data_IF_012254609724
#
_entry.id   IF_012254609724
#
_cell.length_a   1.000
_cell.length_b   1.000
_cell.length_c   1.000
_cell.angle_alpha   90.00
_cell.angle_beta   90.00
_cell.angle_gamma   90.00
#
_symmetry.space_group_name_H-M   'P 1'
#
loop_
_entity.id
_entity.type
_entity.pdbx_description
1 polymer ?
#
# COMPACT_ATOMS: atom_id res chain seq x y z
N UNK A 1 24.70 16.34 -27.01
CA UNK A 1 23.40 15.43 -26.38
C UNK A 1 22.92 15.94 -25.00
N UNK A 2 22.10 16.15 -24.78
CA UNK A 2 21.50 17.00 -23.52
C UNK A 2 21.38 16.14 -22.54
N UNK A 3 22.40 16.38 -21.50
CA UNK A 3 22.18 15.58 -20.10
C UNK A 3 20.66 14.63 -19.76
N UNK A 4 19.85 15.55 -19.82
CA UNK A 4 18.27 15.06 -19.58
C UNK A 4 17.95 13.98 -20.62
N UNK A 5 18.40 14.16 -21.93
CA UNK A 5 18.19 12.65 -22.67
C UNK A 5 18.83 11.62 -22.46
N UNK A 6 20.21 11.65 -22.47
CA UNK A 6 21.25 10.22 -21.80
C UNK A 6 20.15 9.89 -20.60
N UNK A 7 19.89 10.56 -19.70
CA UNK A 7 18.89 10.24 -18.11
C UNK A 7 17.88 9.07 -18.52
N UNK A 8 17.17 10.00 -19.68
CA UNK A 8 15.90 9.03 -19.98
C UNK A 8 15.87 7.74 -20.73
N UNK A 9 16.75 7.74 -21.31
CA UNK A 9 17.48 6.76 -22.56
C UNK A 9 18.22 5.39 -21.40
N UNK A 10 18.85 6.59 -20.44
CA UNK A 10 19.76 4.95 -19.79
C UNK A 10 18.14 4.27 -18.65
N UNK A 11 17.43 5.55 -18.36
CA UNK A 11 16.14 4.93 -17.11
C UNK A 11 15.08 3.49 -17.96
N UNK A 12 15.16 4.36 -19.20
CA UNK A 12 14.41 3.49 -20.00
C UNK A 12 14.95 2.15 -20.37
N UNK A 13 16.05 1.86 -20.74
CA UNK A 13 16.45 0.84 -20.86
C UNK A 13 16.82 -0.34 -19.50
N UNK A 14 17.31 0.67 -18.69
CA UNK A 14 16.89 -0.22 -17.22
C UNK A 14 15.64 -1.05 -16.86
N UNK A 15 14.53 0.02 -16.66
CA UNK A 15 13.12 -0.25 -16.23
C UNK A 15 12.89 -1.70 -17.71
N UNK A 16 13.39 -1.57 -18.92
CA UNK A 16 12.96 -2.54 -19.73
C UNK A 16 13.37 -4.05 -19.54
N UNK A 17 15.00 -3.95 -19.13
CA UNK A 17 15.93 -5.02 -18.73
C UNK A 17 15.96 -5.49 -17.28
N UNK A 18 14.96 -5.06 -16.37
CA UNK A 18 15.80 -5.23 -15.04
C UNK A 18 14.05 -5.02 -13.64
N UNK A 19 13.12 -4.19 -14.44
CA UNK A 19 12.23 -4.20 -14.01
C UNK A 19 10.84 -5.14 -13.98
N UNK A 20 10.49 -5.83 -12.58
CA UNK A 20 9.56 -6.88 -12.66
C UNK A 20 8.36 -6.20 -12.33
N UNK A 21 7.09 -6.39 -12.95
CA UNK A 21 6.33 -5.95 -12.05
C UNK A 21 5.37 -6.94 -12.17
N UNK A 22 4.52 -7.30 -10.66
CA UNK A 22 3.39 -8.50 -10.21
C UNK A 22 2.31 -7.68 -10.09
N UNK A 23 0.95 -7.94 -10.22
CA UNK A 23 -0.19 -7.38 -10.00
C UNK A 23 -0.85 -8.62 -9.00
N UNK A 24 -0.90 -8.46 -8.20
CA UNK A 24 -1.87 -9.29 -7.21
C UNK A 24 -2.92 -8.90 -6.50
N UNK A 25 -4.23 -9.84 -6.20
CA UNK A 25 -4.80 -9.87 -5.23
C UNK A 25 -5.39 -10.00 -4.32
N UNK A 26 -5.29 -9.61 -2.96
CA UNK A 26 -5.61 -10.79 -1.74
C UNK A 26 -6.78 -9.95 -0.99
N UNK A 27 -6.86 -11.06 0.11
CA UNK A 27 -8.00 -10.63 1.19
C UNK A 27 -7.10 -9.90 2.37
N UNK A 28 -7.77 -9.02 2.80
CA UNK A 28 -7.23 -8.39 3.82
C UNK A 28 -6.75 -9.58 4.72
N UNK A 29 -7.49 -10.46 4.92
CA UNK A 29 -6.69 -11.32 6.28
C UNK A 29 -6.34 -12.07 5.52
N UNK A 30 -5.87 -12.45 4.56
CA UNK A 30 -4.12 -13.11 3.78
C UNK A 30 -3.50 -11.98 3.96
N UNK A 31 -3.51 -10.31 3.70
CA UNK A 31 -2.34 -9.31 3.62
C UNK A 31 -2.00 -9.21 5.22
N UNK A 32 -3.06 -8.92 6.20
CA UNK A 32 -2.70 -8.78 7.53
C UNK A 32 -2.29 -9.99 8.66
N UNK A 33 -3.19 -10.98 7.91
CA UNK A 33 -2.60 -12.82 8.80
C UNK A 33 -1.19 -13.11 8.63
N UNK A 34 -0.81 -12.91 7.33
CA UNK A 34 0.63 -13.24 6.74
C UNK A 34 1.41 -12.99 7.82
N UNK A 35 2.08 -13.56 8.27
CA UNK A 35 3.19 -12.88 10.11
C UNK A 35 4.34 -12.26 8.80
N UNK A 36 4.76 -13.66 8.01
CA UNK A 36 6.01 -13.41 7.64
C UNK A 36 6.33 -12.23 6.59
N UNK A 37 4.87 -11.90 5.65
CA UNK A 37 4.71 -10.74 5.22
C UNK A 37 5.37 -9.77 6.06
N UNK A 38 3.89 -9.68 7.24
CA UNK A 38 4.09 -8.83 8.47
C UNK A 38 5.91 -8.15 8.58
N UNK A 39 6.80 -9.02 9.21
CA UNK A 39 7.84 -8.75 9.78
C UNK A 39 8.92 -8.51 8.26
N UNK A 40 8.49 -8.28 7.16
CA UNK A 40 9.08 -7.72 6.03
C UNK A 40 8.67 -6.65 5.54
N UNK A 41 7.93 -5.67 5.54
CA UNK A 41 6.90 -4.93 5.41
C UNK A 41 7.95 -3.47 6.31
N UNK A 42 8.55 -2.97 5.59
CA UNK A 42 9.63 -1.76 5.63
C UNK A 42 8.88 -0.47 5.07
N UNK A 43 8.93 0.88 6.31
CA UNK A 43 9.26 2.24 5.51
C UNK A 43 9.90 2.88 4.90
N UNK A 44 10.40 3.17 4.07
CA UNK A 44 11.50 3.82 3.80
C UNK A 44 11.63 5.40 4.34
N UNK A 45 12.16 5.91 5.06
CA UNK A 45 11.89 7.78 5.28
C UNK A 45 11.96 8.36 4.51
N UNK A 46 12.63 8.06 3.49
CA UNK A 46 13.14 9.05 2.26
C UNK A 46 12.32 9.28 0.98
N UNK A 47 11.14 8.21 0.95
CA UNK A 47 10.09 8.74 0.55
C UNK A 47 8.30 8.11 1.13
N UNK A 48 8.80 7.87 2.21
CA UNK A 48 7.80 7.59 3.25
C UNK A 48 7.07 8.78 3.65
N UNK A 49 5.48 9.21 4.03
CA UNK A 49 5.10 9.74 5.21
C UNK A 49 5.22 8.96 6.49
N UNK A 50 5.39 10.12 7.71
CA UNK A 50 4.87 9.37 8.99
C UNK A 50 3.28 8.60 8.59
N UNK A 51 2.48 7.79 9.68
CA UNK A 51 1.09 7.77 9.34
C UNK A 51 0.25 9.15 10.01
N UNK A 52 -0.07 9.48 8.88
CA UNK A 52 -0.93 11.09 9.18
C UNK A 52 -2.39 11.41 9.55
N UNK A 53 -2.99 10.33 8.95
CA UNK A 53 -4.49 10.28 9.11
C UNK A 53 -5.18 10.79 10.47
N UNK A 54 -6.22 11.23 10.56
CA UNK A 54 -6.50 11.46 11.61
C UNK A 54 -8.09 10.21 11.70
N UNK A 55 -8.74 10.24 12.51
CA UNK A 55 -9.26 9.12 12.82
C UNK A 55 -10.92 9.32 11.85
N UNK A 56 -11.20 10.60 11.82
CA UNK A 56 -12.20 10.97 10.29
C UNK A 56 -11.81 9.98 9.44
N UNK A 57 -10.37 10.49 8.71
CA UNK A 57 -10.42 10.30 7.54
C UNK A 57 -10.13 8.68 7.57
N UNK A 58 -9.75 8.00 8.54
CA UNK A 58 -9.28 6.98 9.27
C UNK A 58 -11.10 5.77 8.80
N UNK A 59 -11.75 6.67 9.04
CA UNK A 59 -13.36 6.05 9.36
C UNK A 59 -13.85 6.09 8.35
N UNK A 60 -13.30 6.71 7.69
CA UNK A 60 -14.43 7.18 6.04
C UNK A 60 -13.07 5.84 5.09
N UNK A 61 -12.41 5.71 5.25
CA UNK A 61 -11.31 4.65 4.46
C UNK A 61 -12.12 3.34 4.95
N UNK A 62 -12.19 3.26 6.57
CA UNK A 62 -12.62 1.56 6.71
C UNK A 62 -14.07 1.42 5.76
N UNK A 63 -15.37 2.81 5.98
CA UNK A 63 -16.03 2.77 5.38
C UNK A 63 -15.98 2.43 3.87
N UNK A 64 -15.39 3.02 3.46
CA UNK A 64 -15.58 2.25 2.03
C UNK A 64 -15.04 1.10 1.40
N UNK A 65 -14.19 0.58 2.28
CA UNK A 65 -14.12 -1.01 2.77
C UNK A 65 -15.45 -1.59 2.43
N UNK A 66 -16.12 -1.09 3.82
CA UNK A 66 -17.38 -2.11 3.98
C UNK A 66 -18.77 -1.92 3.04
N UNK A 67 -18.40 -0.47 2.31
CA UNK A 67 -19.29 -0.13 1.08
C UNK A 67 -18.98 -0.77 -0.26
N UNK A 68 -17.40 -1.22 -0.52
CA UNK A 68 -17.28 -2.33 -1.57
C UNK A 68 -16.78 -1.24 -3.09
N UNK A 69 -16.64 0.40 -2.64
CA UNK A 69 -15.72 1.36 -3.20
C UNK A 69 -14.58 0.45 -3.51
N UNK A 70 -13.96 0.89 -4.99
CA UNK A 70 -13.17 1.04 -5.20
C UNK A 70 -11.45 1.52 -4.60
N UNK A 71 -10.84 0.72 -4.12
CA UNK A 71 -9.87 1.00 -3.04
C UNK A 71 -8.44 1.00 -4.71
N UNK A 72 -7.59 2.26 -4.33
CA UNK A 72 -6.65 2.25 -5.33
C UNK A 72 -5.60 1.24 -4.47
N UNK A 73 -4.69 0.53 -5.73
CA UNK A 73 -3.62 -0.26 -5.65
C UNK A 73 -2.95 -0.09 -4.13
N UNK A 74 -2.60 -0.61 -3.20
CA UNK A 74 -1.15 -0.78 -2.53
C UNK A 74 0.14 -1.19 -3.34
N UNK A 75 1.07 -0.50 -3.28
CA UNK A 75 2.47 -0.11 -4.39
C UNK A 75 3.43 -0.83 -3.65
N UNK A 76 3.98 -2.15 -3.72
CA UNK A 76 5.29 -2.51 -2.88
C UNK A 76 6.73 -2.48 -3.96
N UNK A 77 7.50 -2.51 -3.25
CA UNK A 77 8.60 -2.97 -4.18
C UNK A 77 9.69 -3.57 -3.06
N UNK A 78 9.89 -4.79 -3.62
CA UNK A 78 10.34 -6.04 -3.07
C UNK A 78 11.52 -5.52 -3.55
N UNK A 79 12.75 -5.72 -2.39
CA UNK A 79 14.16 -5.99 -1.98
C UNK A 79 14.91 -7.47 -2.56
N UNK A 80 16.30 -7.39 -2.70
CA UNK A 80 17.06 -8.40 -2.86
C UNK A 80 16.98 -9.00 -1.59
N UNK A 81 17.10 -8.44 -0.54
CA UNK A 81 17.08 -9.36 0.85
C UNK A 81 15.61 -9.75 1.33
N UNK A 82 14.81 -9.70 0.53
CA UNK A 82 13.08 -9.87 0.65
C UNK A 82 12.62 -8.99 1.62
N UNK A 83 13.10 -8.17 1.69
CA UNK A 83 12.01 -7.18 2.35
C UNK A 83 11.25 -6.36 1.31
N UNK A 84 10.09 -5.83 2.22
CA UNK A 84 8.52 -4.96 1.28
C UNK A 84 9.07 -4.00 1.27
N UNK A 85 9.26 -2.62 0.57
CA UNK A 85 9.00 -1.66 0.90
C UNK A 85 8.34 -0.88 0.74
N UNK A 86 7.19 -0.69 1.39
CA UNK A 86 5.95 -0.02 0.97
C UNK A 86 6.22 1.69 0.07
N UNK A 87 5.77 1.52 -1.54
CA UNK A 87 6.20 3.19 -2.14
C UNK A 87 4.83 3.86 -1.95
N UNK A 88 3.74 3.08 -2.17
CA UNK A 88 2.17 3.87 -1.88
C UNK A 88 0.91 2.82 -1.29
N UNK A 89 0.80 3.75 -0.23
CA UNK A 89 -0.56 2.96 0.36
C UNK A 89 -0.08 2.98 1.68
N UNK A 90 0.88 3.43 2.66
CA UNK A 90 1.32 3.29 3.62
C UNK A 90 0.04 3.83 4.78
N UNK A 91 -0.49 4.86 4.41
CA UNK A 91 -2.03 4.94 5.34
C UNK A 91 -3.28 4.25 5.06
N UNK A 92 -3.13 3.39 3.97
CA UNK A 92 -4.37 2.52 3.97
C UNK A 92 -4.08 1.04 4.75
N UNK A 93 -2.66 0.77 4.43
CA UNK A 93 -2.12 -0.38 4.91
C UNK A 93 -2.08 -0.28 6.46
N UNK A 94 -1.77 0.87 7.05
CA UNK A 94 -1.60 0.83 8.40
C UNK A 94 -2.78 0.60 8.69
N UNK A 95 -4.33 1.35 8.16
CA UNK A 95 -5.56 1.78 8.84
C UNK A 95 -6.22 0.53 8.97
N UNK A 96 -5.49 -0.49 7.88
CA UNK A 96 -6.36 -1.92 7.75
C UNK A 96 -5.99 -2.36 8.98
N UNK A 97 -4.70 -2.27 9.50
CA UNK A 97 -3.79 -3.31 10.58
C UNK A 97 -4.61 -2.24 11.82
N UNK A 98 -4.70 -1.60 12.13
CA UNK A 98 -4.92 -0.72 13.65
C UNK A 98 -6.94 -1.15 13.54
N UNK A 99 -7.29 -0.89 12.76
CA UNK A 99 -9.04 -1.10 12.80
C UNK A 99 -8.78 -2.79 13.12
N UNK A 100 -8.34 -3.49 12.58
CA UNK A 100 -8.45 -5.12 12.55
C UNK A 100 -7.87 -5.61 14.17
N UNK A 101 -7.31 -4.74 14.87
CA UNK A 101 -6.05 -4.84 15.91
C UNK A 101 -7.20 -4.12 17.40
N UNK A 102 -8.01 -3.13 16.88
CA UNK A 102 -8.84 -2.53 17.93
C UNK A 102 -8.34 -1.65 17.88
N UNK A 103 -7.59 -0.66 17.50
CA UNK A 103 -6.96 0.57 17.57
C UNK A 103 -7.46 1.75 16.81
N UNK A 104 -8.72 1.58 16.23
CA UNK A 104 -9.52 2.60 15.05
C UNK A 104 -11.04 2.01 16.16
N UNK A 105 -11.48 2.88 16.61
CA UNK A 105 -13.11 3.02 16.74
C UNK A 105 -13.15 4.34 15.60
N UNK A 106 -14.74 3.65 15.10
CA UNK A 106 -15.00 4.59 13.67
C UNK A 106 -15.89 5.87 14.41
N UNK A 107 -15.48 7.03 13.68
CA UNK A 107 -16.33 7.93 14.68
C UNK A 107 -17.56 8.30 13.50
N UNK A 108 -18.41 9.39 14.29
CA UNK A 108 -20.03 9.39 13.71
C UNK A 108 -19.56 10.88 12.66
N UNK A 109 -18.52 11.44 12.61
CA UNK A 109 -18.16 12.24 11.87
C UNK A 109 -17.30 12.08 10.33
N UNK A 110 -16.48 10.86 10.67
CA UNK A 110 -15.58 10.69 9.36
C UNK A 110 -16.98 9.15 8.49
N UNK A 111 -17.98 8.97 9.08
CA UNK A 111 -18.76 8.12 8.32
C UNK A 111 -20.04 8.95 7.66
N UNK A 112 -19.89 8.72 6.57
CA UNK A 112 -21.09 8.71 5.87
C UNK A 112 -22.56 8.29 5.58
N UNK A 113 -22.14 7.19 5.20
CA UNK A 113 -23.29 5.90 5.31
C UNK A 113 -23.72 4.99 6.04
N UNK A 114 -22.87 4.70 7.33
CA UNK A 114 -22.85 3.37 7.80
C UNK A 114 -23.00 4.15 9.47
N UNK A 115 -23.53 4.99 9.60
CA UNK A 115 -23.95 6.05 10.79
C UNK A 115 -23.84 4.94 12.32
N UNK A 116 -24.36 3.94 11.77
CA UNK A 116 -24.85 2.76 13.02
C UNK A 116 -23.43 2.41 13.82
N UNK A 117 -22.48 2.81 13.00
CA UNK A 117 -21.23 1.66 12.93
C UNK A 117 -20.29 2.70 13.90
N UNK A 118 -20.96 4.19 14.60
CA UNK A 118 -20.18 4.91 15.32
C UNK A 118 -19.92 4.49 16.70
N UNK A 119 -18.52 4.68 17.02
CA UNK A 119 -17.55 4.46 18.07
C UNK A 119 -17.81 3.09 18.19
N UNK A 120 -18.15 2.22 17.00
CA UNK A 120 -17.46 0.67 16.94
C UNK A 120 -16.33 0.18 16.53
N UNK A 121 -15.44 -0.78 16.83
CA UNK A 121 -14.21 -1.27 17.01
C UNK A 121 -14.57 -2.42 16.22
N UNK A 122 -13.71 -3.27 15.29
CA UNK A 122 -13.75 -4.18 14.38
C UNK A 122 -14.43 -5.03 15.58
N UNK A 123 -13.87 -5.62 16.60
CA UNK A 123 -14.42 -6.63 17.89
C UNK A 123 -15.62 -6.30 18.16
N UNK A 124 -16.27 -5.00 18.42
CA UNK A 124 -17.81 -5.09 18.40
C UNK A 124 -18.86 -4.98 17.06
N UNK A 125 -17.94 -5.23 16.19
CA UNK A 125 -19.07 -5.28 14.83
C UNK A 125 -19.39 -7.03 14.87
N UNK A 126 -20.57 -7.05 14.03
CA UNK A 126 -21.38 -8.69 14.10
C UNK A 126 -20.77 -9.60 12.75
N UNK A 127 -20.31 -10.86 13.24
CA UNK A 127 -19.89 -11.50 12.74
C UNK A 127 -19.52 -11.44 11.38
N UNK A 128 -21.39 -11.28 10.59
CA UNK A 128 -21.36 -11.00 9.17
C UNK A 128 -20.77 -9.85 8.23
N UNK A 129 -20.45 -8.70 9.58
CA UNK A 129 -19.71 -7.55 9.06
C UNK A 129 -18.18 -7.61 8.68
N UNK A 130 -17.72 -8.41 9.98
CA UNK A 130 -16.42 -8.37 10.62
C UNK A 130 -15.92 -9.90 8.93
N UNK A 131 -16.47 -10.56 8.36
CA UNK A 131 -16.73 -11.67 7.59
C UNK A 131 -16.20 -10.87 6.24
N UNK A 132 -16.95 -9.86 5.91
CA UNK A 132 -17.07 -9.14 4.82
C UNK A 132 -16.05 -7.95 4.70
N UNK A 133 -15.11 -7.38 5.91
CA UNK A 133 -14.08 -6.76 6.00
C UNK A 133 -12.99 -7.85 5.84
N UNK A 134 -12.80 -9.09 5.99
CA UNK A 134 -11.92 -10.08 6.11
C UNK A 134 -11.34 -10.38 4.21
N UNK A 135 -13.25 -10.45 3.74
CA UNK A 135 -12.97 -10.88 2.30
C UNK A 135 -13.17 -9.74 1.68
N UNK A 136 -12.75 -8.71 1.74
CA UNK A 136 -12.25 -7.79 0.94
C UNK A 136 -11.20 -7.85 0.56
N UNK A 137 -11.18 -7.63 -1.09
CA UNK A 137 -9.86 -7.85 -2.00
C UNK A 137 -9.48 -6.54 -1.90
N UNK A 138 -7.84 -6.55 -1.85
CA UNK A 138 -6.96 -5.20 -1.96
C UNK A 138 -5.85 -5.67 -3.01
N UNK A 139 -6.07 -5.09 -4.42
CA UNK A 139 -4.91 -4.98 -5.06
C UNK A 139 -3.67 -4.80 -4.52
N UNK A 140 -2.54 -5.62 -5.49
CA UNK A 140 -1.19 -4.98 -4.62
C UNK A 140 -0.45 -4.90 -6.05
N UNK A 141 0.43 -3.86 -6.43
CA UNK A 141 1.40 -3.87 -7.69
C UNK A 141 2.83 -3.81 -6.57
N UNK A 142 3.33 -4.84 -6.97
CA UNK A 142 4.43 -5.37 -6.33
C UNK A 142 5.83 -5.35 -7.51
N UNK A 143 7.01 -4.12 -7.35
CA UNK A 143 8.10 -4.14 -8.11
C UNK A 143 9.30 -4.87 -7.69
N UNK A 144 9.71 -5.51 -8.42
CA UNK A 144 11.48 -5.85 -8.12
C UNK A 144 12.38 -5.46 -9.15
N UNK A 145 13.33 -5.90 -8.53
CA UNK A 145 14.44 -5.62 -9.53
C UNK A 145 14.97 -7.17 -10.21
N UNK A 146 15.64 -7.53 -11.12
CA UNK A 146 15.51 -8.85 -11.47
C UNK A 146 17.67 -8.09 -11.77
N UNK A 147 18.31 -8.32 -11.30
CA UNK A 147 19.78 -7.86 -10.87
C UNK A 147 20.79 -8.57 -11.44
N UNK A 148 20.74 -9.50 -13.05
CA UNK A 148 20.87 -9.98 -13.83
C UNK A 148 21.19 -8.86 -15.38
N UNK A 149 22.39 -8.42 -15.67
CA UNK A 149 23.71 -8.00 -14.63
C UNK A 149 23.68 -6.86 -14.01
N UNK A 150 24.53 -7.21 -12.76
CA UNK A 150 24.34 -6.62 -11.50
C UNK A 150 23.97 -4.96 -11.81
N UNK A 151 23.08 -4.38 -11.24
CA UNK A 151 22.65 -2.94 -11.47
C UNK A 151 23.77 -2.59 -10.25
N UNK A 152 24.33 -0.97 -10.69
CA UNK A 152 24.65 -0.32 -9.49
C UNK A 152 23.80 0.45 -8.89
N UNK A 153 24.50 0.81 -7.59
CA UNK A 153 23.79 1.14 -6.37
C UNK A 153 22.68 2.70 -7.35
N UNK A 154 23.90 3.12 -8.24
CA UNK A 154 23.16 4.37 -8.40
C UNK A 154 22.04 4.04 -9.89
N UNK A 155 21.67 2.97 -10.74
CA UNK A 155 21.15 2.82 -11.63
C UNK A 155 19.76 1.89 -10.43
N UNK A 156 20.24 1.27 -9.39
CA UNK A 156 19.27 0.57 -8.80
C UNK A 156 18.14 2.20 -8.33
N UNK A 157 18.84 3.44 -7.86
CA UNK A 157 17.98 4.33 -7.20
C UNK A 157 17.59 5.16 -8.36
N UNK A 158 17.98 5.19 -9.59
CA UNK A 158 17.34 5.66 -10.78
C UNK A 158 16.09 5.29 -10.80
N UNK A 159 15.66 3.74 -10.68
CA UNK A 159 14.80 3.02 -10.52
C UNK A 159 13.73 3.20 -9.44
N UNK A 160 13.80 3.10 -8.68
CA UNK A 160 13.05 3.36 -6.95
C UNK A 160 12.53 5.11 -7.63
N UNK A 161 13.66 5.68 -7.59
CA UNK A 161 12.57 7.43 -8.07
C UNK A 161 11.69 7.09 -9.22
N UNK A 162 11.96 6.33 -10.42
CA UNK A 162 11.21 6.32 -11.27
C UNK A 162 9.80 5.37 -10.71
N UNK A 163 10.19 4.56 -10.22
CA UNK A 163 8.60 3.43 -8.99
C UNK A 163 7.74 4.60 -8.53
N UNK A 164 8.71 5.97 -7.95
CA UNK A 164 7.54 6.56 -6.90
C UNK A 164 7.25 7.83 -7.51
N UNK A 165 7.66 8.29 -9.03
CA UNK A 165 6.71 9.03 -9.67
C UNK A 165 5.58 8.32 -10.39
N UNK A 166 5.49 6.77 -9.97
CA UNK A 166 4.37 6.21 -10.57
C UNK A 166 3.21 5.91 -9.27
N UNK A 167 2.26 7.21 -9.47
CA UNK A 167 1.18 7.34 -8.84
C UNK A 167 -0.03 6.69 -9.25
N UNK A 168 -0.70 5.66 -8.60
CA UNK A 168 -1.71 5.66 -8.83
C UNK A 168 -2.53 6.44 -8.19
N UNK A 169 -4.10 6.70 -8.80
CA UNK A 169 -5.16 7.37 -8.13
C UNK A 169 -4.97 7.68 -6.71
N UNK A 170 -4.71 9.08 -6.72
CA UNK A 170 -4.50 9.62 -4.75
C UNK A 170 -6.05 9.33 -3.78
N UNK A 171 -7.19 9.21 -4.20
CA UNK A 171 -8.17 9.40 -3.21
C UNK A 171 -8.05 9.30 -2.12
N UNK A 172 -7.30 8.92 -1.45
CA UNK A 172 -6.69 8.36 -0.20
C UNK A 172 -5.16 8.50 0.34
N UNK A 173 -4.64 8.75 -0.28
CA UNK A 173 -3.56 9.37 -0.24
C UNK A 173 -2.44 10.06 -0.34
#
# INVERSE_FOLDING_TARGET
MDKFTLQSDEIESILKNHLKIESKVMSIETLLGNVRMRKKIVYDPYYQRNYVWDTDKATYFIESILLGTEIPPLVFFKTEQGTIEVIDGRQRYETLSKFLNGNLALTKKGLTSLKSLHKQKYSDMNEKIQDLYLDTKIRIIEFSIVNEPKLTDRQEDLIKKEILSFQPMQLFG
#
